data_IF_618196789946
#
_entry.id   IF_618196789946
#
_cell.length_a   1.000
_cell.length_b   1.000
_cell.length_c   1.000
_cell.angle_alpha   90.00
_cell.angle_beta   90.00
_cell.angle_gamma   90.00
#
_symmetry.space_group_name_H-M   'P 1'
#
loop_
_entity.id
_entity.type
_entity.pdbx_description
1 polymer ?
#
# COMPACT_ATOMS: atom_id res chain seq x y z
N UNK A 1 4.89 -2.43 -16.13
CA UNK A 1 5.09 -3.11 -14.69
C UNK A 1 5.53 -3.83 -15.64
N UNK A 2 6.64 -5.15 -15.32
CA UNK A 2 7.47 -5.56 -15.91
C UNK A 2 7.70 -7.13 -14.92
N UNK A 3 7.96 -8.35 -15.11
CA UNK A 3 8.03 -9.32 -14.29
C UNK A 3 9.26 -10.15 -15.18
N UNK A 4 10.23 -10.44 -14.37
CA UNK A 4 11.06 -11.39 -14.49
C UNK A 4 11.27 -12.55 -13.99
N UNK A 5 11.44 -13.74 -14.52
CA UNK A 5 11.70 -15.37 -14.20
C UNK A 5 13.09 -15.35 -14.27
N UNK A 6 13.78 -16.25 -12.74
CA UNK A 6 14.86 -16.66 -12.87
C UNK A 6 14.49 -18.27 -12.72
N UNK A 7 15.46 -18.84 -12.92
CA UNK A 7 15.76 -19.89 -13.08
C UNK A 7 16.88 -20.53 -12.47
N UNK A 8 17.18 -21.06 -11.57
CA UNK A 8 18.26 -21.46 -10.96
C UNK A 8 18.67 -22.42 -11.69
N UNK A 9 20.39 -22.33 -11.24
CA UNK A 9 21.19 -23.12 -11.66
C UNK A 9 20.94 -24.42 -11.31
N UNK A 10 20.21 -24.96 -10.45
CA UNK A 10 19.83 -26.46 -9.93
C UNK A 10 18.95 -27.15 -10.76
N UNK A 11 18.03 -26.11 -11.53
CA UNK A 11 16.52 -26.24 -12.37
C UNK A 11 15.72 -26.99 -11.44
N UNK A 12 15.33 -26.45 -10.37
CA UNK A 12 14.46 -27.06 -9.23
C UNK A 12 13.91 -25.86 -8.80
N UNK A 13 14.83 -24.69 -9.06
CA UNK A 13 14.19 -23.08 -8.10
C UNK A 13 13.88 -22.28 -9.06
N UNK A 14 13.03 -21.57 -8.54
CA UNK A 14 12.45 -20.60 -9.63
C UNK A 14 12.25 -19.33 -9.05
N UNK A 15 12.65 -18.35 -9.19
CA UNK A 15 12.64 -16.83 -8.72
C UNK A 15 11.70 -15.97 -9.34
N UNK A 16 10.85 -15.30 -8.94
CA UNK A 16 9.82 -14.26 -9.66
C UNK A 16 10.09 -12.99 -8.75
N UNK A 17 10.81 -12.35 -10.06
CA UNK A 17 10.73 -10.61 -10.00
C UNK A 17 9.95 -9.89 -10.36
N UNK A 18 9.11 -9.09 -9.40
CA UNK A 18 8.48 -8.08 -10.38
C UNK A 18 8.56 -6.23 -10.09
N UNK A 19 8.91 -5.68 -10.83
CA UNK A 19 9.62 -4.41 -10.79
C UNK A 19 8.09 -3.41 -11.59
N UNK A 20 7.89 -2.53 -10.72
CA UNK A 20 7.50 -1.25 -11.01
C UNK A 20 7.81 0.01 -10.96
N UNK A 21 8.07 1.09 -11.77
CA UNK A 21 8.30 2.59 -11.95
C UNK A 21 6.73 2.65 -10.95
N UNK A 22 7.27 3.38 -9.51
CA UNK A 22 6.30 3.59 -8.77
C UNK A 22 6.37 5.16 -8.78
N UNK A 23 7.22 6.31 -9.32
CA UNK A 23 7.43 7.69 -9.13
C UNK A 23 6.33 8.41 -9.59
N UNK A 24 5.41 7.79 -10.76
CA UNK A 24 3.81 8.40 -10.95
C UNK A 24 2.79 8.19 -9.79
N UNK A 25 3.22 7.11 -9.36
CA UNK A 25 2.00 6.85 -8.43
C UNK A 25 2.00 8.10 -6.52
N UNK A 26 3.52 7.86 -6.48
CA UNK A 26 3.89 8.61 -5.57
C UNK A 26 3.73 10.01 -5.70
N UNK A 27 4.44 10.64 -6.58
CA UNK A 27 3.83 12.04 -7.30
C UNK A 27 2.21 12.04 -7.13
N UNK A 28 2.05 11.28 -7.63
CA UNK A 28 0.10 11.26 -7.73
C UNK A 28 -0.68 11.65 -6.32
N UNK A 29 -0.15 10.14 -5.91
CA UNK A 29 -0.25 10.71 -3.80
C UNK A 29 -0.07 11.86 -3.15
N UNK A 30 0.81 12.08 -3.36
CA UNK A 30 1.72 13.83 -2.78
C UNK A 30 0.77 15.19 -3.48
N UNK A 31 0.15 14.94 -4.64
CA UNK A 31 -0.65 15.66 -4.95
C UNK A 31 -1.77 15.46 -4.06
N UNK A 32 -2.20 14.55 -4.55
CA UNK A 32 -4.00 14.45 -3.93
C UNK A 32 -4.12 14.67 -2.23
N UNK A 33 -2.97 14.52 -1.29
CA UNK A 33 -2.73 14.95 -0.21
C UNK A 33 -2.68 16.20 0.08
N UNK A 34 -2.30 16.94 -1.08
CA UNK A 34 -2.23 18.57 -0.78
C UNK A 34 -3.89 18.94 -1.41
N UNK A 35 -4.63 18.19 -1.61
CA UNK A 35 -6.26 18.78 -2.00
C UNK A 35 -7.11 18.46 -1.11
N UNK A 36 -7.96 19.52 -0.65
CA UNK A 36 -8.66 19.16 0.32
C UNK A 36 -9.66 18.32 -0.02
N UNK A 37 -10.22 17.53 0.88
CA UNK A 37 -11.25 16.21 0.70
C UNK A 37 -12.64 16.39 0.89
N UNK A 38 -13.56 16.52 0.57
CA UNK A 38 -14.75 17.53 0.80
C UNK A 38 -15.65 16.14 1.83
N UNK A 39 -15.66 15.14 2.12
CA UNK A 39 -16.60 14.09 2.70
C UNK A 39 -15.26 13.28 3.17
N UNK A 40 -15.82 12.38 4.15
CA UNK A 40 -15.65 11.14 4.90
C UNK A 40 -16.30 10.29 4.33
N UNK A 41 -16.88 10.15 3.36
CA UNK A 41 -17.74 9.49 2.56
C UNK A 41 -17.74 8.97 1.20
N UNK A 42 -16.93 7.94 0.92
CA UNK A 42 -16.09 7.28 -0.38
C UNK A 42 -14.84 8.09 -0.07
N UNK A 43 -14.15 8.55 0.98
CA UNK A 43 -12.96 8.91 1.07
C UNK A 43 -11.52 8.16 0.26
N UNK A 44 -11.23 8.43 -0.14
CA UNK A 44 -9.73 7.97 -0.68
C UNK A 44 -8.55 8.19 -0.16
N UNK A 45 -8.20 7.04 0.10
CA UNK A 45 -7.38 6.96 1.52
C UNK A 45 -5.62 6.77 1.14
N UNK A 46 -5.68 5.94 -0.30
CA UNK A 46 -4.41 5.75 -0.51
C UNK A 46 -3.96 5.20 -1.68
N UNK A 47 -3.16 4.96 -2.37
CA UNK A 47 -3.01 4.56 -3.80
C UNK A 47 -1.64 4.24 -3.67
N UNK A 48 -2.14 2.66 -3.63
CA UNK A 48 -0.54 1.24 -3.53
C UNK A 48 0.06 1.21 -4.14
N UNK A 49 0.99 0.70 -4.72
CA UNK A 49 2.21 0.26 -6.12
C UNK A 49 1.98 -1.21 -5.44
N UNK A 50 1.34 -1.74 -6.57
CA UNK A 50 1.57 -3.45 -6.72
C UNK A 50 2.60 -4.07 -5.87
N UNK A 51 3.86 -3.74 -6.60
CA UNK A 51 5.10 -4.35 -5.97
C UNK A 51 5.03 -4.05 -4.14
N UNK A 52 4.35 -2.79 -3.66
CA UNK A 52 4.58 -3.12 -1.64
C UNK A 52 3.06 -4.08 -1.44
N UNK A 53 2.26 -3.99 -1.98
CA UNK A 53 1.14 -4.77 -1.64
C UNK A 53 1.50 -6.26 -2.00
N UNK A 54 2.45 -6.82 -2.68
CA UNK A 54 3.35 -7.88 -2.95
C UNK A 54 4.34 -8.25 -1.73
N UNK A 55 5.20 -7.39 -1.57
CA UNK A 55 6.10 -7.12 -0.47
C UNK A 55 5.61 -7.66 0.96
N UNK A 56 3.98 -6.49 1.33
CA UNK A 56 3.57 -7.21 2.23
C UNK A 56 3.10 -8.51 2.14
N UNK A 57 2.47 -8.50 1.47
CA UNK A 57 2.11 -10.09 1.25
C UNK A 57 2.95 -11.07 1.46
N UNK A 58 4.23 -11.51 0.73
CA UNK A 58 5.71 -12.50 1.10
C UNK A 58 6.27 -11.78 2.60
N UNK A 59 5.62 -11.23 3.13
CA UNK A 59 6.43 -10.81 4.44
C UNK A 59 5.40 -11.63 5.44
N UNK A 60 4.14 -11.91 5.32
CA UNK A 60 3.04 -12.18 6.21
C UNK A 60 3.09 -13.65 5.66
N UNK A 61 3.40 -14.35 4.56
CA UNK A 61 3.37 -15.54 4.54
C UNK A 61 4.53 -16.35 4.73
N UNK A 62 6.24 -15.00 4.73
CA UNK A 62 7.29 -15.72 5.68
C UNK A 62 7.04 -15.45 6.89
N UNK A 63 5.78 -15.12 7.44
CA UNK A 63 5.85 -15.30 8.74
C UNK A 63 4.94 -16.75 8.96
N UNK A 64 4.38 -17.24 8.08
CA UNK A 64 3.28 -18.22 8.31
C UNK A 64 1.86 -18.11 8.08
N UNK A 65 1.42 -17.01 7.87
CA UNK A 65 -0.11 -16.28 6.96
C UNK A 65 0.05 -16.54 5.87
N UNK A 66 0.07 -18.05 5.72
CA UNK A 66 -0.19 -18.15 4.14
C UNK A 66 -2.10 -18.01 3.38
N UNK A 67 -2.91 -17.94 4.48
CA UNK A 67 -3.91 -18.14 4.07
C UNK A 67 -4.20 -16.68 3.63
N UNK A 68 -3.73 -15.37 3.92
CA UNK A 68 -3.64 -13.99 3.51
C UNK A 68 -3.99 -14.02 2.07
N UNK A 69 -5.01 -13.17 1.60
CA UNK A 69 -5.46 -13.16 -0.56
C UNK A 69 -5.12 -11.48 -0.60
N UNK A 70 -5.07 -11.35 -1.27
CA UNK A 70 -5.12 -10.16 -2.24
C UNK A 70 -6.46 -9.45 -2.38
N UNK A 71 -6.88 -8.51 -1.86
CA UNK A 71 -8.55 -7.86 -1.77
C UNK A 71 -9.24 -8.97 -0.38
N UNK A 72 -8.95 -9.89 -0.13
CA UNK A 72 -9.96 -10.52 1.27
C UNK A 72 -9.39 -9.25 2.52
N UNK A 73 -10.51 -9.80 3.14
CA UNK A 73 -10.88 -8.74 4.51
C UNK A 73 -9.24 -8.91 5.28
N UNK A 74 -8.78 -9.91 5.59
CA UNK A 74 -7.33 -9.84 6.40
C UNK A 74 -6.29 -8.97 5.72
N UNK A 75 -6.49 -9.08 4.33
CA UNK A 75 -5.27 -8.01 3.55
C UNK A 75 -5.81 -6.74 3.69
N UNK A 76 -6.80 -6.36 3.56
CA UNK A 76 -7.79 -4.78 3.75
C UNK A 76 -7.34 -4.17 5.72
N UNK A 77 -7.32 -5.27 6.43
CA UNK A 77 -6.82 -5.53 7.91
C UNK A 77 -5.53 -4.99 8.15
N UNK A 78 -4.60 -5.79 7.31
CA UNK A 78 -2.96 -5.82 7.17
C UNK A 78 -2.51 -3.85 6.58
N UNK A 79 -3.41 -3.71 5.36
CA UNK A 79 -3.52 -2.40 4.73
C UNK A 79 -3.75 -1.01 5.54
N UNK A 80 -4.55 -1.50 6.64
CA UNK A 80 -4.45 -0.11 7.53
C UNK A 80 -3.90 -0.04 8.59
N UNK A 81 -3.43 -1.35 8.99
CA UNK A 81 -2.35 -1.16 9.76
C UNK A 81 -0.88 -0.96 9.46
N UNK A 82 -0.64 -1.05 7.85
CA UNK A 82 0.54 -0.47 7.66
C UNK A 82 0.65 0.84 7.04
N UNK A 83 -0.85 1.34 7.05
CA UNK A 83 -0.92 2.61 6.59
C UNK A 83 -1.25 3.78 8.42
N UNK A 84 -0.84 3.13 8.86
CA UNK A 84 -0.87 3.95 10.35
C UNK A 84 0.90 3.66 10.42
N UNK A 85 1.86 2.92 10.15
CA UNK A 85 2.84 2.98 10.18
C UNK A 85 3.89 4.13 9.87
N UNK A 86 4.41 5.19 10.13
CA UNK A 86 5.48 6.42 9.40
C UNK A 86 5.81 5.55 8.41
N UNK A 87 6.52 4.36 8.46
CA UNK A 87 7.14 3.84 7.41
C UNK A 87 6.64 4.49 6.26
N UNK A 88 4.84 4.01 6.08
CA UNK A 88 4.16 3.78 5.07
C UNK A 88 3.33 4.62 4.91
N UNK A 89 3.65 5.53 5.79
CA UNK A 89 2.47 7.07 5.65
C UNK A 89 2.65 7.76 4.57
N UNK A 90 3.29 7.80 3.82
CA UNK A 90 3.79 8.34 2.36
C UNK A 90 3.03 7.75 1.19
N UNK A 91 2.21 6.39 1.23
CA UNK A 91 1.13 6.10 0.51
C UNK A 91 -0.04 6.40 0.08
N UNK A 92 -0.64 7.40 1.38
CA UNK A 92 -1.85 8.09 1.67
C UNK A 92 -2.05 9.00 0.66
N UNK A 93 -3.21 9.25 0.60
CA UNK A 93 -3.45 10.55 -0.37
C UNK A 93 -4.66 11.32 0.20
N UNK A 94 -5.06 10.99 1.52
CA UNK A 94 -6.23 11.56 2.32
C UNK A 94 -5.48 12.92 3.02
N UNK A 95 -5.78 13.92 2.95
CA UNK A 95 -5.01 14.97 3.80
C UNK A 95 -5.49 14.78 5.23
N UNK A 96 -4.30 15.45 5.88
CA UNK A 96 -4.96 15.74 7.49
C UNK A 96 -5.41 16.50 7.77
N UNK A 97 -5.28 17.92 6.67
CA UNK A 97 -5.78 19.11 6.83
C UNK A 97 -7.22 19.03 7.25
N UNK A 98 -7.95 18.24 6.89
CA UNK A 98 -9.48 18.15 7.93
C UNK A 98 -9.89 17.36 8.69
N UNK A 99 -8.70 16.83 9.55
CA UNK A 99 -8.41 16.67 11.39
C UNK A 99 -7.93 18.03 11.93
N UNK A 100 -7.69 19.14 11.10
CA UNK A 100 -7.22 19.89 11.90
C UNK A 100 -8.42 20.99 12.05
N UNK A 101 -9.46 20.74 11.33
CA UNK A 101 -10.88 21.56 11.50
C UNK A 101 -11.81 21.32 12.46
N UNK A 102 -11.51 20.41 13.15
CA UNK A 102 -12.17 19.91 14.59
C UNK A 102 -11.33 19.99 15.49
N UNK A 103 -11.11 21.52 15.33
CA UNK A 103 -11.14 22.33 16.73
C UNK A 103 -11.96 22.70 17.86
N UNK A 104 -11.68 21.94 19.12
CA UNK A 104 -12.61 22.29 20.36
C UNK A 104 -13.50 22.83 20.18
N UNK A 105 -14.93 22.48 20.02
CA UNK A 105 -16.42 22.80 20.09
C UNK A 105 -17.10 22.48 21.42
N UNK A 106 -16.59 22.95 22.82
CA UNK A 106 -17.64 22.51 23.82
C UNK A 106 -17.31 20.71 24.58
#
# INVERSE_FOLDING_TARGET
METRIHIDSNGQDVAVETIQDVEPILEHNKMLRSMAQKSDWGRHVASIPNVILTRWLNEEYERGNVSIRLFGPEMDALVDRKLKDPEWAYLRTDSQQVQSFMGFGS
#
